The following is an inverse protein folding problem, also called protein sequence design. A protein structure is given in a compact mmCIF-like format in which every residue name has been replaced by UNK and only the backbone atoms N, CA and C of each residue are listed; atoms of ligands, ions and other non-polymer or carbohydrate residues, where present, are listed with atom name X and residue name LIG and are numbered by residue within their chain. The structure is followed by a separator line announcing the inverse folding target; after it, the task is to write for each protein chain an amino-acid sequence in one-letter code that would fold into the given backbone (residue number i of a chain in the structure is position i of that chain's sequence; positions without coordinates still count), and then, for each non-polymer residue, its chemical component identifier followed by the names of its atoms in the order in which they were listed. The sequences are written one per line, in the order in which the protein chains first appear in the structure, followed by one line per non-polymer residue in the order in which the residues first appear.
data_IF_941985628154
#
_entry.id   IF_941985628154
#
_cell.length_a   1.000
_cell.length_b   1.000
_cell.length_c   1.000
_cell.angle_alpha   90.00
_cell.angle_beta   90.00
_cell.angle_gamma   90.00
#
_symmetry.space_group_name_H-M   'P 1'
#
loop_
_entity.id
_entity.type
_entity.pdbx_description
1 polymer ?
#
# COMPACT_ATOMS: atom_id res chain seq x y z
N UNK A 1 -22.32 2.73 43.69
CA UNK A 1 -23.73 2.11 43.15
C UNK A 1 -24.31 3.19 42.12
N UNK A 2 -24.14 3.11 40.89
CA UNK A 2 -25.03 4.42 40.13
C UNK A 2 -23.62 4.87 38.79
N UNK A 3 -23.62 4.25 37.61
CA UNK A 3 -22.82 4.05 36.54
C UNK A 3 -22.39 5.41 35.87
N UNK A 4 -20.80 5.89 35.66
CA UNK A 4 -20.50 6.44 34.41
C UNK A 4 -21.02 5.95 33.11
N UNK A 5 -21.51 6.93 32.63
CA UNK A 5 -21.96 6.57 31.36
C UNK A 5 -21.09 6.91 30.26
N UNK A 6 -20.60 5.87 29.51
CA UNK A 6 -18.81 5.65 28.60
C UNK A 6 -19.56 6.56 27.67
N UNK A 7 -20.55 7.31 27.58
CA UNK A 7 -21.12 8.28 25.69
C UNK A 7 -20.76 9.82 25.82
N UNK A 8 -20.10 10.63 26.84
CA UNK A 8 -19.95 11.57 26.39
C UNK A 8 -18.34 11.95 26.14
N UNK A 9 -17.34 11.31 26.55
CA UNK A 9 -15.85 11.07 26.21
C UNK A 9 -16.12 11.11 23.78
N UNK A 10 -16.92 10.30 23.47
CA UNK A 10 -16.66 9.83 22.40
C UNK A 10 -17.32 10.71 21.77
N UNK A 11 -18.06 11.41 21.83
CA UNK A 11 -18.75 12.62 21.18
C UNK A 11 -17.72 14.06 20.95
N UNK A 12 -17.07 14.40 22.09
CA UNK A 12 -15.45 15.45 22.15
C UNK A 12 -14.78 14.74 21.53
N UNK A 13 -14.69 13.48 21.25
CA UNK A 13 -13.34 13.36 20.22
C UNK A 13 -13.66 13.09 19.11
N UNK A 14 -14.84 12.67 18.85
CA UNK A 14 -14.93 12.69 16.94
C UNK A 14 -15.66 14.31 16.65
N UNK A 15 -16.14 14.81 17.37
CA UNK A 15 -16.19 16.43 16.93
C UNK A 15 -14.98 16.39 17.09
N UNK A 16 -13.83 16.98 17.65
CA UNK A 16 -12.58 17.23 17.80
C UNK A 16 -11.73 16.57 16.52
N UNK A 17 -11.39 15.43 15.79
CA UNK A 17 -11.07 15.10 15.01
C UNK A 17 -11.43 15.25 13.81
N UNK A 18 -12.93 15.58 13.74
CA UNK A 18 -13.69 16.38 12.64
C UNK A 18 -12.92 17.74 12.60
N UNK A 19 -12.99 18.51 13.29
CA UNK A 19 -12.00 19.64 13.19
C UNK A 19 -10.74 19.83 12.58
N UNK A 20 -10.23 18.36 13.34
CA UNK A 20 -8.66 18.50 12.64
C UNK A 20 -8.62 18.15 11.39
N UNK A 21 -9.55 17.68 11.00
CA UNK A 21 -9.53 16.99 9.43
C UNK A 21 -10.06 18.00 8.53
N UNK A 22 -11.14 19.05 9.10
CA UNK A 22 -11.59 20.21 8.11
C UNK A 22 -10.30 21.15 8.18
N UNK A 23 -9.57 21.86 9.36
CA UNK A 23 -8.72 22.45 9.24
C UNK A 23 -7.67 22.20 8.63
N UNK A 24 -7.32 20.81 8.45
CA UNK A 24 -6.45 20.40 7.35
C UNK A 24 -6.33 20.60 6.24
N UNK A 25 -7.33 21.08 5.48
CA UNK A 25 -7.77 22.05 4.33
C UNK A 25 -6.32 22.77 3.73
N UNK A 26 -5.78 23.28 4.65
CA UNK A 26 -4.71 24.45 4.87
C UNK A 26 -3.43 23.86 4.62
N UNK A 27 -3.12 22.57 3.80
CA UNK A 27 -1.84 22.15 3.64
C UNK A 27 -2.11 21.94 2.69
N UNK A 28 -2.56 22.73 1.12
CA UNK A 28 -1.83 22.46 -0.10
C UNK A 28 -0.57 22.43 -0.72
N UNK A 29 -0.44 21.47 0.09
CA UNK A 29 1.09 20.27 -0.12
C UNK A 29 0.84 19.85 -1.88
N UNK A 30 1.93 20.19 -2.22
CA UNK A 30 2.23 19.48 -3.95
C UNK A 30 2.64 18.45 -3.83
N UNK A 31 3.06 18.03 -2.19
CA UNK A 31 3.98 16.64 -2.18
C UNK A 31 2.74 15.38 -1.92
N UNK A 32 2.88 14.41 -2.60
CA UNK A 32 2.00 12.98 -2.05
C UNK A 32 2.76 12.33 -1.54
N UNK A 33 2.54 11.94 0.28
CA UNK A 33 3.35 11.35 0.99
C UNK A 33 3.59 9.69 0.21
N UNK A 34 3.14 9.33 -0.47
CA UNK A 34 3.06 7.46 -1.39
C UNK A 34 4.34 8.00 -2.01
N UNK A 35 4.67 8.95 -2.64
CA UNK A 35 6.12 9.22 -3.24
C UNK A 35 7.12 9.18 -2.26
N UNK A 36 7.21 8.75 -1.20
CA UNK A 36 8.18 8.82 -0.01
C UNK A 36 8.45 7.14 -0.35
N UNK A 37 7.37 6.30 -0.69
CA UNK A 37 7.46 4.60 -0.37
C UNK A 37 8.63 4.21 -1.62
N UNK A 38 8.95 5.19 -3.09
CA UNK A 38 9.53 5.01 -3.74
C UNK A 38 11.18 4.95 -3.47
N UNK A 39 11.39 5.69 -2.06
CA UNK A 39 12.93 5.27 -1.82
C UNK A 39 13.51 3.52 -1.06
N UNK A 40 12.29 2.99 -1.23
CA UNK A 40 12.14 1.45 -0.39
C UNK A 40 12.67 1.17 -2.02
N UNK A 41 12.99 1.56 -2.92
CA UNK A 41 13.58 1.21 -4.49
C UNK A 41 15.04 1.45 -4.62
N UNK A 42 15.39 2.17 -3.81
CA UNK A 42 16.79 1.80 -3.39
C UNK A 42 17.85 0.91 -3.36
N UNK A 43 16.64 0.34 -2.25
CA UNK A 43 17.43 -0.68 -1.69
C UNK A 43 18.08 -2.21 -2.87
N UNK A 44 17.21 -2.07 -4.03
CA UNK A 44 17.98 -3.00 -5.08
C UNK A 44 18.96 -2.75 -5.80
N UNK A 45 20.13 -1.77 -4.97
CA UNK A 45 21.07 -1.35 -5.22
C UNK A 45 22.09 -1.99 -4.38
N UNK A 46 21.32 -2.64 -3.63
CA UNK A 46 22.19 -3.37 -2.68
C UNK A 46 22.37 -5.03 -3.54
N UNK A 47 21.98 -5.75 -4.27
CA UNK A 47 22.01 -6.63 -5.07
C UNK A 47 23.23 -6.92 -5.76
N UNK A 48 23.76 -6.05 -6.40
CA UNK A 48 25.09 -5.97 -7.02
C UNK A 48 25.91 -5.89 -6.07
N UNK A 49 25.81 -5.32 -4.69
CA UNK A 49 26.83 -5.32 -3.99
C UNK A 49 27.02 -6.50 -3.12
N UNK A 50 25.70 -6.95 -2.64
CA UNK A 50 25.55 -8.66 -2.24
C UNK A 50 25.52 -9.73 -2.70
N UNK A 51 25.70 -9.79 -4.02
CA UNK A 51 25.32 -11.30 -5.11
C UNK A 51 24.22 -11.98 -4.91
N UNK A 52 22.89 -10.54 -4.09
CA UNK A 52 21.92 -11.63 -3.77
C UNK A 52 20.90 -11.07 -4.83
N UNK A 53 20.62 -12.06 -5.40
CA UNK A 53 19.10 -12.08 -6.64
C UNK A 53 18.08 -11.14 -5.95
N UNK A 54 17.68 -11.75 -4.79
CA UNK A 54 16.31 -11.15 -4.26
C UNK A 54 16.70 -9.64 -3.94
N UNK A 55 17.45 -9.11 -3.53
CA UNK A 55 17.39 -7.21 -3.49
C UNK A 55 16.98 -6.28 -4.72
N UNK A 56 16.75 -7.43 -5.99
CA UNK A 56 16.11 -6.08 -7.63
C UNK A 56 15.10 -6.38 -7.30
N UNK A 57 14.16 -7.30 -6.35
CA UNK A 57 12.78 -7.45 -6.68
C UNK A 57 12.58 -5.93 -5.76
N UNK A 58 13.25 -5.05 -4.46
CA UNK A 58 13.18 -3.75 -4.71
C UNK A 58 13.03 -2.79 -5.12
N UNK A 59 13.44 -3.02 -6.40
CA UNK A 59 13.49 -1.85 -7.54
C UNK A 59 11.78 -1.97 -7.73
N UNK A 60 10.87 -2.86 -7.78
CA UNK A 60 9.44 -2.36 -8.18
C UNK A 60 8.89 -1.44 -7.28
N UNK A 61 9.35 -0.72 -6.15
CA UNK A 61 9.05 -0.07 -5.27
C UNK A 61 9.70 1.29 -5.88
N UNK A 62 10.25 1.69 -6.72
CA UNK A 62 10.49 2.82 -7.78
C UNK A 62 9.15 3.27 -8.62
N UNK A 63 8.15 2.16 -8.25
CA UNK A 63 7.14 2.75 -9.07
C UNK A 63 6.25 3.86 -8.48
N UNK A 64 6.55 4.11 -7.36
CA UNK A 64 5.51 4.86 -6.34
C UNK A 64 6.28 6.32 -6.54
N UNK A 65 7.32 6.71 -7.09
CA UNK A 65 7.59 7.86 -7.43
C UNK A 65 7.04 8.39 -8.60
N UNK A 66 6.27 7.68 -9.62
CA UNK A 66 5.34 8.24 -10.36
C UNK A 66 4.29 8.91 -9.88
N UNK A 67 3.56 9.07 -8.55
CA UNK A 67 2.57 9.57 -7.58
C UNK A 67 2.97 10.50 -7.16
N UNK A 68 4.61 11.50 -7.35
CA UNK A 68 4.83 12.19 -6.60
C UNK A 68 4.23 14.05 -6.79
N UNK A 69 3.88 13.87 -8.14
CA UNK A 69 2.97 15.05 -8.95
C UNK A 69 1.45 14.64 -8.64
N UNK A 70 0.40 13.93 -8.04
CA UNK A 70 -0.38 13.68 -7.77
C UNK A 70 -0.94 14.45 -6.87
N UNK A 71 -2.00 15.56 -6.98
CA UNK A 71 -2.68 15.92 -6.04
C UNK A 71 -3.53 15.05 -5.14
N UNK A 72 -3.21 15.33 -3.99
CA UNK A 72 -4.36 14.27 -2.75
C UNK A 72 -5.39 15.36 -2.69
N UNK A 73 -6.34 14.78 -3.03
CA UNK A 73 -8.13 15.20 -2.45
C UNK A 73 -8.37 14.11 -2.21
N UNK A 74 -9.93 14.30 -1.42
CA UNK A 74 -10.54 13.37 -1.20
C UNK A 74 -11.06 11.92 -1.84
N UNK A 75 -10.55 12.38 -3.19
CA UNK A 75 -11.22 11.22 -4.23
C UNK A 75 -9.81 10.33 -4.84
N UNK A 76 -8.70 10.95 -3.77
CA UNK A 76 -7.72 10.46 -4.35
C UNK A 76 -7.36 8.92 -2.93
N UNK A 77 -7.71 9.54 -1.90
CA UNK A 77 -7.78 8.97 -0.74
C UNK A 77 -8.82 7.49 -0.80
N UNK A 78 -9.83 7.97 -1.85
CA UNK A 78 -10.83 6.96 -1.84
C UNK A 78 -10.49 5.48 -2.63
N UNK A 79 -9.77 6.53 -3.92
CA UNK A 79 -9.12 5.31 -4.86
C UNK A 79 -7.85 4.54 -4.29
N UNK A 80 -7.17 5.23 -3.56
CA UNK A 80 -6.04 4.88 -2.72
C UNK A 80 -6.91 3.45 -2.02
N UNK A 81 -7.79 3.68 -1.18
CA UNK A 81 -8.25 2.65 -0.47
C UNK A 81 -9.04 1.20 -1.27
N UNK A 82 -9.63 1.63 -2.30
CA UNK A 82 -10.04 0.53 -3.55
C UNK A 82 -8.47 -0.14 -3.68
N UNK A 83 -8.26 0.38 -4.26
CA UNK A 83 -6.58 0.12 -5.16
C UNK A 83 -5.97 -1.00 -3.79
N UNK A 84 -5.57 -0.31 -2.79
CA UNK A 84 -5.08 -1.29 -1.82
C UNK A 84 -6.16 -2.29 -1.20
N UNK A 85 -6.86 -2.56 -1.45
CA UNK A 85 -7.91 -4.00 -1.32
C UNK A 85 -7.99 -4.79 -1.92
N UNK A 86 -7.79 -4.16 -3.79
CA UNK A 86 -8.13 -5.12 -4.55
C UNK A 86 -6.68 -5.52 -4.69
N UNK A 87 -5.59 -4.89 -4.66
CA UNK A 87 -3.99 -5.34 -4.41
C UNK A 87 -4.00 -6.80 -3.00
N UNK A 88 -3.93 -6.03 -1.75
CA UNK A 88 -4.51 -6.90 -0.65
C UNK A 88 -4.90 -8.59 -1.10
N UNK A 89 -6.35 -8.27 -1.69
CA UNK A 89 -7.01 -9.54 -2.03
C UNK A 89 -5.67 -10.56 -2.95
N UNK A 90 -4.88 -9.57 -4.16
CA UNK A 90 -4.62 -10.58 -4.71
C UNK A 90 -3.14 -11.09 -4.26
N UNK A 91 -2.65 -10.50 -3.39
CA UNK A 91 -1.79 -10.99 -2.15
C UNK A 91 -2.01 -11.93 -1.55
N UNK A 92 -3.20 -12.13 -0.89
CA UNK A 92 -4.18 -12.78 0.03
C UNK A 92 -4.24 -13.81 -0.36
N UNK A 93 -4.90 -14.34 -2.24
CA UNK A 93 -4.87 -15.01 -2.68
C UNK A 93 -3.80 -16.14 -3.20
N UNK A 94 -2.52 -15.30 -3.57
CA UNK A 94 -1.37 -15.84 -3.83
C UNK A 94 -0.51 -16.61 -2.57
N UNK A 95 -0.59 -15.89 -1.78
CA UNK A 95 0.00 -16.77 -0.45
C UNK A 95 -0.87 -17.84 -0.01
N UNK A 96 -2.26 -18.05 -0.51
CA UNK A 96 -2.82 -19.28 0.00
C UNK A 96 -2.59 -20.00 -0.90
N UNK A 97 -2.44 -20.12 -2.47
CA UNK A 97 -1.94 -20.85 -3.27
C UNK A 97 -0.20 -21.30 -2.84
N UNK A 98 0.53 -20.25 -2.64
CA UNK A 98 1.68 -20.76 -1.91
C UNK A 98 1.91 -21.77 -0.70
N UNK A 99 1.01 -21.51 0.29
CA UNK A 99 0.50 -22.37 1.41
C UNK A 99 0.45 -24.17 0.67
N UNK A 100 -0.49 -23.93 0.12
CA UNK A 100 -1.28 -24.95 -0.55
C UNK A 100 -0.04 -25.81 -1.57
N UNK A 101 0.77 -25.38 -2.49
CA UNK A 101 1.84 -25.79 -3.44
C UNK A 101 2.95 -26.46 -1.81
N UNK A 102 3.27 -25.62 -0.99
CA UNK A 102 4.29 -26.26 0.25
C UNK A 102 3.51 -27.34 1.02
N UNK A 103 2.01 -27.46 0.88
CA UNK A 103 1.49 -28.71 1.59
C UNK A 103 1.57 -30.14 0.39
N UNK A 104 1.99 -29.59 -0.76
CA UNK A 104 1.81 -30.80 -1.90
C UNK A 104 3.72 -31.13 -1.91
N UNK A 105 4.19 -30.69 -0.95
CA UNK A 105 6.11 -30.71 -1.15
C UNK A 105 6.93 -30.24 -1.89
N UNK A 106 6.02 -29.36 -2.77
CA UNK A 106 7.11 -28.79 -3.49
C UNK A 106 8.40 -27.85 -3.22
N UNK A 107 9.41 -27.74 -3.86
CA UNK A 107 10.96 -27.17 -3.41
C UNK A 107 10.76 -25.88 -3.05
N UNK A 108 11.37 -25.73 -2.07
CA UNK A 108 11.93 -24.74 -0.98
C UNK A 108 12.01 -23.51 -2.02
N UNK A 109 13.15 -23.58 -3.25
CA UNK A 109 13.25 -22.46 -3.83
C UNK A 109 12.31 -21.88 -4.89
N UNK A 110 11.00 -22.91 -5.05
CA UNK A 110 9.97 -22.44 -6.19
C UNK A 110 9.12 -21.82 -5.27
N UNK A 111 9.11 -22.18 -3.80
CA UNK A 111 8.24 -21.19 -2.68
C UNK A 111 8.79 -19.80 -2.40
N UNK A 112 10.33 -19.83 -2.43
CA UNK A 112 10.84 -18.74 -2.12
C UNK A 112 10.47 -17.58 -3.22
N UNK A 113 10.74 -17.85 -4.43
CA UNK A 113 10.93 -17.18 -5.89
C UNK A 113 8.97 -16.56 -6.34
N UNK A 114 8.22 -18.13 -5.74
CA UNK A 114 6.73 -17.67 -5.61
C UNK A 114 6.05 -16.39 -4.92
N UNK A 115 6.89 -15.93 -3.45
CA UNK A 115 6.91 -15.11 -2.50
C UNK A 115 6.90 -14.05 -3.01
N UNK A 116 8.11 -13.93 -3.70
CA UNK A 116 9.11 -13.10 -4.27
C UNK A 116 8.10 -12.30 -5.18
N UNK A 117 7.46 -13.05 -6.47
CA UNK A 117 6.54 -12.58 -7.43
C UNK A 117 5.53 -12.51 -6.69
N UNK A 118 4.59 -12.82 -5.55
CA UNK A 118 3.23 -12.30 -5.14
C UNK A 118 3.41 -10.93 -4.51
N UNK A 119 5.07 -10.68 -3.80
CA UNK A 119 4.98 -9.45 -3.46
C UNK A 119 4.93 -8.54 -4.07
N UNK A 120 5.66 -9.14 -5.80
CA UNK A 120 5.79 -7.74 -6.81
C UNK A 120 4.81 -7.62 -7.36
N UNK A 121 3.87 -8.47 -7.69
CA UNK A 121 2.95 -8.22 -9.07
C UNK A 121 1.73 -7.05 -8.21
N UNK A 122 1.51 -7.38 -6.94
CA UNK A 122 0.48 -6.27 -6.48
C UNK A 122 1.38 -4.96 -6.47
N UNK A 123 2.69 -4.70 -6.17
CA UNK A 123 2.70 -3.64 -6.43
C UNK A 123 3.11 -2.78 -7.35
N UNK A 124 3.45 -3.62 -8.36
CA UNK A 124 3.08 -2.68 -9.91
C UNK A 124 1.99 -3.02 -10.38
N UNK A 125 0.65 -4.03 -10.26
CA UNK A 125 -0.91 -3.40 -10.88
C UNK A 125 -1.13 -2.61 -9.59
N UNK A 126 -0.45 -2.18 -8.64
CA UNK A 126 -1.05 -0.79 -7.73
C UNK A 126 -1.23 0.59 -8.41
N UNK A 127 -0.33 0.32 -9.38
CA UNK A 127 -0.57 2.01 -10.35
C UNK A 127 -1.05 1.65 -11.51
N UNK A 128 -1.13 1.08 -11.79
CA UNK A 128 -2.63 0.63 -13.16
C UNK A 128 -3.57 0.96 -12.23
N UNK A 129 -4.14 0.25 -11.72
CA UNK A 129 -5.46 0.35 -10.72
C UNK A 129 -5.87 1.40 -10.21
N UNK A 130 -4.81 2.18 -9.68
CA UNK A 130 -5.03 3.19 -9.39
C UNK A 130 -5.28 4.57 -10.26
N UNK A 131 -4.75 4.56 -11.70
CA UNK A 131 -4.78 5.13 -12.77
C UNK A 131 -6.20 4.67 -13.11
N UNK A 132 -6.77 3.48 -13.29
CA UNK A 132 -8.27 3.26 -13.82
C UNK A 132 -8.77 3.48 -12.77
N UNK A 133 -9.36 3.39 -11.34
CA UNK A 133 -10.23 3.96 -10.80
C UNK A 133 -9.99 5.58 -10.49
N UNK A 134 -8.98 6.39 -10.84
CA UNK A 134 -8.99 7.42 -11.47
C UNK A 134 -9.67 8.02 -12.72
N UNK A 135 -9.51 7.55 -13.41
CA UNK A 135 -9.91 7.58 -14.92
C UNK A 135 -11.30 7.20 -15.06
N UNK A 136 -11.71 6.13 -14.01
CA UNK A 136 -13.47 6.06 -14.15
C UNK A 136 -14.36 6.92 -12.98
N UNK A 137 -13.81 7.17 -12.09
CA UNK A 137 -14.25 8.34 -11.03
C UNK A 137 -14.30 9.97 -11.57
N UNK A 138 -13.66 10.40 -12.61
CA UNK A 138 -13.58 11.39 -13.30
C UNK A 138 -15.21 11.50 -13.98
#
# INVERSE_FOLDING_TARGET
MCTLTSSGVSYIFITSCYKYITESDFMKKRFNPLALFGFLGLFGLLGPLTGNETWYWWFAWLVWFGNYNKPTDERFFENLAKTGLACFAITMLGLMVILFLKGLGISKDIIFTGIEIIFTVPLLSFVFLLKYFEERDL
#
